data_IF_896716466688
#
_entry.id   IF_896716466688
#
_cell.length_a   1.000
_cell.length_b   1.000
_cell.length_c   1.000
_cell.angle_alpha   90.00
_cell.angle_beta   90.00
_cell.angle_gamma   90.00
#
_symmetry.space_group_name_H-M   'P 1'
#
loop_
_entity.id
_entity.type
_entity.pdbx_description
1 polymer ?
#
# COMPACT_ATOMS: atom_id res chain seq x y z
N UNK A 1 23.39 -28.42 32.30
CA UNK A 1 23.92 -27.70 31.34
C UNK A 1 22.29 -27.52 30.69
N UNK A 2 21.98 -26.00 30.64
CA UNK A 2 21.45 -25.16 30.82
C UNK A 2 20.45 -25.20 29.47
N UNK A 3 19.04 -26.28 29.07
CA UNK A 3 18.29 -25.74 28.05
C UNK A 3 17.93 -24.84 28.11
N UNK A 4 18.35 -23.71 26.24
CA UNK A 4 17.50 -22.41 26.05
C UNK A 4 16.41 -22.61 25.86
N UNK A 5 15.91 -22.13 27.20
CA UNK A 5 14.40 -21.88 26.52
C UNK A 5 14.49 -20.30 25.77
N UNK A 6 14.20 -20.57 24.37
CA UNK A 6 13.58 -20.06 23.45
C UNK A 6 12.64 -19.75 23.84
N UNK A 7 12.44 -18.55 24.40
CA UNK A 7 11.49 -17.54 24.92
C UNK A 7 10.45 -17.83 23.15
N UNK A 8 9.49 -18.28 22.80
CA UNK A 8 8.99 -18.04 21.47
C UNK A 8 8.16 -16.53 22.45
N UNK A 9 8.41 -15.34 21.50
CA UNK A 9 8.22 -14.04 21.63
C UNK A 9 6.82 -14.84 21.62
N UNK A 10 5.75 -13.82 22.07
CA UNK A 10 4.36 -14.13 21.97
C UNK A 10 4.09 -13.41 19.93
N UNK A 11 3.00 -14.64 19.49
CA UNK A 11 2.93 -14.98 18.26
C UNK A 11 2.08 -13.02 18.47
N UNK A 12 2.74 -12.57 17.42
CA UNK A 12 2.34 -10.76 17.82
C UNK A 12 1.01 -10.59 16.47
N UNK A 13 -0.19 -10.93 16.51
CA UNK A 13 -1.60 -10.63 16.34
C UNK A 13 -1.55 -9.00 16.18
N UNK A 14 -1.11 -7.94 15.12
CA UNK A 14 -1.85 -7.27 14.71
C UNK A 14 -2.09 -7.53 13.21
N UNK A 15 -3.43 -6.48 13.06
CA UNK A 15 -3.54 -6.48 11.88
C UNK A 15 -2.95 -5.73 10.95
N UNK A 16 -2.48 -5.74 9.10
CA UNK A 16 -1.54 -5.19 8.92
C UNK A 16 -2.44 -4.67 7.72
N UNK A 17 -2.78 -3.28 7.23
CA UNK A 17 -4.06 -3.19 6.06
C UNK A 17 -2.85 -2.17 5.27
N UNK A 18 -2.69 -2.34 4.22
CA UNK A 18 -2.11 -1.50 3.24
C UNK A 18 -3.39 -1.13 1.85
N UNK A 19 -2.74 -0.20 1.12
CA UNK A 19 -3.96 0.59 0.32
C UNK A 19 -2.90 0.77 -0.83
N UNK A 20 -3.88 0.54 -2.08
CA UNK A 20 -3.48 0.71 -3.49
C UNK A 20 -4.50 2.34 -4.15
N UNK A 21 -3.30 3.41 -3.83
CA UNK A 21 -4.16 4.09 -4.60
C UNK A 21 -5.28 4.82 -4.03
N UNK A 22 -5.32 4.85 -2.79
CA UNK A 22 -6.54 5.53 -2.01
C UNK A 22 -5.90 6.77 -1.35
N UNK A 23 -6.62 7.57 -0.87
CA UNK A 23 -6.11 8.63 -0.27
C UNK A 23 -6.38 9.03 0.96
N UNK A 24 -6.34 9.87 2.22
CA UNK A 24 -6.13 9.21 3.38
C UNK A 24 -7.54 9.65 3.80
N UNK A 25 -8.35 10.41 2.92
CA UNK A 25 -9.64 11.01 3.33
C UNK A 25 -10.77 9.79 3.62
N UNK A 26 -10.19 8.69 2.95
CA UNK A 26 -11.02 7.72 2.28
C UNK A 26 -10.68 6.69 3.86
N UNK A 27 -9.50 7.17 4.36
CA UNK A 27 -8.98 6.10 5.35
C UNK A 27 -9.56 6.52 7.14
N UNK A 28 -9.59 8.02 7.25
CA UNK A 28 -10.19 8.89 8.01
C UNK A 28 -11.71 8.50 8.60
N UNK A 29 -12.30 7.19 8.79
CA UNK A 29 -13.46 6.74 8.57
C UNK A 29 -13.43 6.01 10.41
N UNK A 30 -14.59 5.38 10.31
CA UNK A 30 -15.02 5.23 12.08
C UNK A 30 -14.48 3.57 11.80
N UNK A 31 -14.05 3.47 10.91
CA UNK A 31 -14.01 1.73 10.33
C UNK A 31 -12.75 1.74 11.11
N UNK A 32 -11.37 2.92 10.61
CA UNK A 32 -10.23 2.36 10.83
C UNK A 32 -9.59 3.19 12.70
N UNK A 33 -10.82 3.42 13.29
CA UNK A 33 -10.76 4.26 14.62
C UNK A 33 -9.90 3.73 15.42
N UNK A 34 -9.86 2.43 15.53
CA UNK A 34 -8.71 2.03 16.43
C UNK A 34 -7.32 0.95 15.60
N UNK A 35 -7.51 1.73 14.54
CA UNK A 35 -5.65 1.66 13.82
C UNK A 35 -4.85 2.87 13.83
N UNK A 36 -3.69 2.37 13.76
CA UNK A 36 -2.79 3.30 13.71
C UNK A 36 -2.34 3.38 12.48
N UNK A 37 -3.26 5.02 11.96
CA UNK A 37 -2.98 5.20 10.53
C UNK A 37 -1.83 5.92 10.44
N UNK A 38 -0.80 5.37 8.92
CA UNK A 38 0.81 5.89 8.67
C UNK A 38 0.56 6.35 7.08
N UNK A 39 1.06 7.86 7.04
CA UNK A 39 1.23 8.16 5.79
C UNK A 39 2.57 7.09 5.53
N UNK A 40 3.04 6.46 4.53
CA UNK A 40 4.16 6.12 3.68
C UNK A 40 5.28 7.11 3.46
N UNK A 41 4.90 8.47 3.26
CA UNK A 41 5.89 9.49 3.08
C UNK A 41 6.30 9.50 4.21
N UNK A 42 5.44 9.95 5.39
CA UNK A 42 6.13 10.07 6.97
C UNK A 42 7.38 8.85 7.06
N UNK A 43 6.35 8.02 6.97
CA UNK A 43 7.97 6.51 6.89
C UNK A 43 9.45 6.78 6.57
N UNK A 44 9.27 7.03 4.80
CA UNK A 44 10.69 7.33 4.38
C UNK A 44 11.18 8.89 4.85
N UNK A 45 10.70 9.77 5.24
CA UNK A 45 10.59 11.18 5.85
C UNK A 45 11.88 10.80 7.18
N UNK A 46 11.13 9.79 7.78
CA UNK A 46 11.60 9.65 9.29
C UNK A 46 13.04 8.31 9.01
N UNK A 47 13.10 8.16 7.74
CA UNK A 47 14.31 7.48 7.13
C UNK A 47 15.42 7.77 6.28
N UNK A 48 15.29 9.15 5.99
CA UNK A 48 15.80 10.00 5.57
C UNK A 48 16.13 9.07 4.21
N UNK A 49 14.85 8.80 3.88
CA UNK A 49 14.59 8.26 1.98
C UNK A 49 15.02 9.25 0.94
N UNK A 50 16.59 8.94 0.52
CA UNK A 50 17.01 10.22 -0.96
C UNK A 50 16.32 8.91 -2.21
N UNK A 51 15.56 9.57 -2.74
CA UNK A 51 15.25 8.79 -4.19
C UNK A 51 16.45 8.70 -5.13
N UNK A 52 17.47 9.70 -5.19
CA UNK A 52 18.46 9.80 -5.82
C UNK A 52 20.01 9.08 -5.42
N UNK A 53 19.60 8.02 -4.52
CA UNK A 53 20.55 7.57 -4.07
C UNK A 53 20.05 6.11 -3.13
N UNK A 54 18.81 5.81 -2.58
CA UNK A 54 18.55 4.78 -2.30
C UNK A 54 17.51 4.22 -3.24
N UNK A 55 17.57 2.67 -3.09
CA UNK A 55 16.78 1.87 -4.13
C UNK A 55 15.61 1.73 -3.65
N UNK A 56 14.39 1.12 -4.32
CA UNK A 56 12.82 0.53 -4.63
C UNK A 56 12.86 -0.34 -2.96
N UNK A 57 14.03 -1.01 -2.81
CA UNK A 57 14.24 -1.93 -1.78
C UNK A 57 13.91 -1.36 -0.52
N UNK A 58 15.15 -0.17 -0.30
CA UNK A 58 15.04 0.28 0.83
C UNK A 58 13.82 0.95 1.54
N UNK A 59 13.06 1.50 0.31
CA UNK A 59 11.36 1.93 0.46
C UNK A 59 10.83 0.48 1.05
N UNK A 60 10.90 -0.28 0.85
CA UNK A 60 10.15 -1.69 1.66
C UNK A 60 10.85 -2.29 2.80
N UNK A 61 11.98 -1.96 3.05
CA UNK A 61 12.76 -2.48 4.56
C UNK A 61 12.31 -1.24 5.56
N UNK A 62 11.98 0.06 5.02
CA UNK A 62 11.71 0.90 5.76
C UNK A 62 10.03 0.63 6.58
N UNK A 63 9.61 0.28 5.53
CA UNK A 63 8.03 -0.38 6.19
C UNK A 63 8.26 -1.54 6.47
N UNK A 64 8.31 -2.58 6.41
CA UNK A 64 8.65 -3.61 6.52
C UNK A 64 9.19 -3.35 8.04
N UNK A 65 10.03 -2.71 8.39
CA UNK A 65 10.61 -2.43 10.06
C UNK A 65 9.70 -1.60 10.75
N UNK A 66 8.50 -0.96 9.93
CA UNK A 66 7.57 0.01 11.03
C UNK A 66 6.79 -1.01 11.05
N UNK A 67 6.52 -2.16 10.40
CA UNK A 67 5.38 -3.18 10.51
C UNK A 67 5.64 -4.20 12.15
N UNK A 68 6.61 -4.38 11.78
CA UNK A 68 7.40 -5.25 12.23
C UNK A 68 7.47 -4.45 13.77
N UNK A 69 7.64 -3.31 13.94
CA UNK A 69 7.95 -2.72 15.37
C UNK A 69 6.32 -2.31 15.91
N UNK A 70 5.72 -2.13 14.91
CA UNK A 70 4.30 -1.75 15.57
C UNK A 70 3.40 -2.43 16.60
N UNK A 71 3.26 -1.75 17.63
CA UNK A 71 2.45 -2.39 18.64
C UNK A 71 1.19 -2.66 18.22
N UNK A 72 0.19 -1.64 17.61
CA UNK A 72 -0.81 -1.44 17.25
C UNK A 72 -1.59 -2.23 15.88
N UNK A 73 -2.36 -2.50 15.81
CA UNK A 73 -3.51 -2.57 14.30
C UNK A 73 -2.59 -1.93 13.27
N UNK A 74 -2.64 -1.29 12.34
CA UNK A 74 -1.64 -0.89 11.60
C UNK A 74 -2.53 -0.35 9.93
N UNK A 75 -2.78 1.05 9.56
CA UNK A 75 -3.26 0.85 8.15
C UNK A 75 -2.00 1.94 7.26
N UNK A 76 -1.38 1.59 6.40
CA UNK A 76 -0.80 2.33 5.62
C UNK A 76 -1.02 2.91 4.17
N UNK A 77 -1.09 3.97 4.32
CA UNK A 77 -1.78 4.84 2.83
C UNK A 77 -0.42 5.78 2.23
N UNK A 78 -0.82 5.89 0.99
CA UNK A 78 0.02 6.58 -0.14
C UNK A 78 1.15 5.85 0.02
N UNK A 79 1.45 4.17 -0.02
CA UNK A 79 2.29 3.49 -0.23
C UNK A 79 2.92 3.39 -1.65
N UNK A 80 2.56 3.90 -2.54
CA UNK A 80 2.40 3.69 -3.91
C UNK A 80 2.92 3.07 -4.78
N UNK A 81 2.91 1.66 -3.94
CA UNK A 81 2.95 0.43 -4.41
C UNK A 81 2.93 -0.01 -5.95
N UNK A 82 4.01 -0.78 -6.58
CA UNK A 82 3.44 -1.61 -7.08
C UNK A 82 2.77 -2.84 -7.28
N UNK A 83 2.88 -3.72 -7.86
CA UNK A 83 1.90 -5.28 -7.23
C UNK A 83 3.35 -5.94 -7.01
N UNK A 84 4.23 -5.73 -7.35
CA UNK A 84 5.44 -6.61 -7.22
C UNK A 84 5.58 -6.02 -5.60
N UNK A 85 5.64 -4.93 -5.04
CA UNK A 85 5.81 -4.97 -3.46
C UNK A 85 5.43 -5.26 -2.48
N UNK A 86 3.50 -5.39 -2.86
CA UNK A 86 3.13 -6.16 -2.21
C UNK A 86 3.57 -7.57 -1.86
N UNK A 87 4.21 -8.77 -2.97
CA UNK A 87 4.96 -9.68 -2.68
C UNK A 87 6.69 -9.65 -2.09
N UNK A 88 7.23 -8.68 -2.30
CA UNK A 88 8.52 -8.41 -1.34
C UNK A 88 7.75 -8.31 -0.42
N UNK A 89 7.23 -7.21 0.16
CA UNK A 89 6.81 -6.90 1.68
C UNK A 89 6.50 -8.46 2.19
N UNK A 90 5.31 -8.93 1.82
CA UNK A 90 4.79 -10.32 1.91
C UNK A 90 5.89 -11.18 2.52
N UNK A 91 6.86 -11.28 1.55
CA UNK A 91 8.07 -11.87 2.06
C UNK A 91 8.64 -11.29 3.02
N UNK A 92 8.89 -10.19 3.18
CA UNK A 92 10.10 -9.52 4.18
C UNK A 92 9.32 -9.70 5.63
N UNK A 93 7.76 -9.89 5.90
CA UNK A 93 7.38 -10.04 7.39
C UNK A 93 7.16 -11.74 7.55
N UNK A 94 7.06 -12.40 6.37
CA UNK A 94 6.87 -14.10 6.90
C UNK A 94 8.10 -14.73 8.20
N UNK A 95 9.26 -14.08 8.15
CA UNK A 95 10.17 -14.47 8.97
C UNK A 95 9.85 -14.02 10.86
N UNK A 96 8.80 -13.17 10.94
CA UNK A 96 8.13 -12.51 11.60
C UNK A 96 6.47 -13.00 12.01
N UNK A 97 6.12 -13.96 11.42
CA UNK A 97 4.82 -14.18 11.64
C UNK A 97 3.86 -13.49 11.18
N UNK A 98 4.07 -12.06 10.48
CA UNK A 98 3.06 -10.70 10.28
C UNK A 98 2.90 -11.58 8.60
N UNK A 99 1.33 -11.35 8.13
CA UNK A 99 0.93 -11.23 6.98
C UNK A 99 0.58 -10.08 7.08
N UNK A 100 -0.29 -9.84 5.37
CA UNK A 100 -0.86 -8.83 5.17
C UNK A 100 -2.32 -9.22 5.21
N UNK A 101 -2.92 -8.51 6.15
CA UNK A 101 -4.59 -8.88 5.90
C UNK A 101 -5.15 -8.41 5.27
N UNK A 102 -4.82 -7.32 4.79
CA UNK A 102 -5.87 -6.64 3.57
C UNK A 102 -5.28 -5.45 2.67
N UNK A 103 -5.74 -5.46 1.21
CA UNK A 103 -5.12 -4.64 0.54
C UNK A 103 -6.58 -3.79 0.03
N UNK A 104 -6.60 -2.72 0.25
CA UNK A 104 -7.59 -1.63 0.03
C UNK A 104 -7.25 -0.69 -1.40
N UNK A 105 -8.09 -1.24 -2.26
CA UNK A 105 -8.38 -0.35 -3.81
C UNK A 105 -9.45 0.49 -3.60
N UNK A 106 -9.47 1.06 -4.58
CA UNK A 106 -10.45 2.12 -4.79
C UNK A 106 -11.44 1.30 -5.30
N UNK A 107 -13.02 1.68 -4.86
CA UNK A 107 -13.93 1.69 -5.91
C UNK A 107 -14.30 1.74 -7.18
N UNK A 108 -15.29 1.25 -7.78
CA UNK A 108 -15.60 1.27 -9.42
C UNK A 108 -15.89 3.01 -9.30
N UNK A 109 -17.16 3.55 -8.28
CA UNK A 109 -17.02 5.15 -8.53
C UNK A 109 -15.94 5.90 -8.42
N UNK A 110 -15.18 5.41 -7.38
CA UNK A 110 -13.78 6.16 -6.86
C UNK A 110 -12.72 6.51 -8.19
N UNK A 111 -12.76 5.05 -9.00
CA UNK A 111 -11.94 4.63 -10.42
C UNK A 111 -12.20 5.69 -11.39
N UNK A 112 -14.07 6.05 -11.41
CA UNK A 112 -14.47 6.61 -12.65
C UNK A 112 -14.09 8.28 -12.11
N UNK A 113 -14.53 8.69 -11.26
CA UNK A 113 -14.19 10.02 -10.35
C UNK A 113 -12.65 10.43 -11.07
N UNK A 114 -11.62 9.41 -10.26
CA UNK A 114 -10.21 9.89 -10.73
C UNK A 114 -9.84 10.09 -12.39
N UNK A 115 -10.51 9.26 -12.82
CA UNK A 115 -10.47 9.70 -14.21
C UNK A 115 -10.80 10.77 -15.35
N UNK A 116 -12.18 11.05 -14.24
CA UNK A 116 -12.59 12.63 -14.32
C UNK A 116 -12.17 13.70 -13.97
N UNK A 117 -11.38 13.78 -13.21
CA UNK A 117 -10.40 14.23 -12.67
C UNK A 117 -8.82 14.38 -13.07
N UNK A 118 -8.24 13.71 -13.69
CA UNK A 118 -7.58 13.08 -14.80
C UNK A 118 -7.70 14.06 -15.89
N UNK A 119 -8.79 13.85 -16.71
CA UNK A 119 -8.90 14.54 -18.42
C UNK A 119 -9.53 15.72 -17.66
N UNK A 120 -9.97 16.16 -16.74
CA UNK A 120 -10.21 17.95 -16.41
C UNK A 120 -8.70 18.23 -16.08
N UNK A 121 -7.99 18.36 -15.63
CA UNK A 121 -6.44 18.70 -15.30
C UNK A 121 -5.96 18.62 -16.23
N UNK A 122 -5.86 17.50 -17.48
CA UNK A 122 -5.10 17.73 -18.95
C UNK A 122 -5.82 18.51 -19.67
N UNK A 123 -7.14 19.16 -19.67
CA UNK A 123 -7.47 20.22 -20.48
C UNK A 123 -7.50 21.41 -19.40
N UNK A 124 -7.51 21.49 -18.32
CA UNK A 124 -7.43 23.08 -17.66
C UNK A 124 -6.05 23.37 -17.63
N UNK A 125 -5.02 22.09 -17.56
CA UNK A 125 -3.38 22.90 -17.05
C UNK A 125 -2.64 22.57 -17.97
N UNK A 126 -3.40 22.49 -19.56
CA UNK A 126 -2.67 22.09 -20.64
C UNK A 126 -1.60 21.45 -20.75
N UNK A 127 -1.97 20.22 -20.47
CA UNK A 127 -1.41 19.35 -19.96
C UNK A 127 -0.60 18.11 -21.12
N UNK A 128 -0.57 18.66 -22.00
CA UNK A 128 -0.76 18.64 -23.92
C UNK A 128 0.92 18.42 -24.11
N UNK A 129 1.49 19.33 -23.26
CA UNK A 129 2.72 19.62 -23.04
C UNK A 129 3.73 18.54 -22.53
N UNK A 130 2.93 17.78 -21.69
CA UNK A 130 3.61 16.55 -20.67
C UNK A 130 2.91 15.23 -21.16
N UNK A 131 2.08 14.67 -21.49
CA UNK A 131 1.03 13.86 -21.65
C UNK A 131 0.55 13.89 -23.00
N UNK A 132 0.23 12.61 -23.76
CA UNK A 132 -0.28 12.85 -25.32
C UNK A 132 -1.67 12.50 -24.97
N UNK A 133 -2.60 13.33 -25.80
CA UNK A 133 -4.03 12.85 -26.15
C UNK A 133 -4.53 11.41 -25.91
N UNK A 134 -5.15 11.20 -24.85
CA UNK A 134 -5.47 9.18 -24.86
C UNK A 134 -4.27 8.85 -23.76
N UNK A 135 -3.81 9.24 -22.74
CA UNK A 135 -2.59 8.50 -22.46
C UNK A 135 -3.26 8.63 -21.04
N UNK A 136 -4.04 9.61 -20.62
CA UNK A 136 -5.09 9.10 -19.12
C UNK A 136 -5.26 8.58 -19.56
N UNK A 137 -6.61 7.95 -20.07
CA UNK A 137 -7.36 6.99 -20.48
C UNK A 137 -6.95 5.57 -20.64
N UNK A 138 -5.38 5.41 -21.06
CA UNK A 138 -4.60 4.47 -21.11
C UNK A 138 -4.07 4.04 -19.69
N UNK A 139 -3.76 4.97 -19.00
CA UNK A 139 -3.41 4.64 -17.67
C UNK A 139 -4.05 4.26 -16.70
N UNK A 140 -5.82 5.09 -17.06
CA UNK A 140 -6.37 4.72 -16.03
C UNK A 140 -6.94 2.83 -16.47
N UNK A 141 -6.93 2.67 -17.61
CA UNK A 141 -7.08 0.82 -18.42
C UNK A 141 -5.95 0.35 -17.41
N UNK A 142 -5.34 0.58 -17.25
CA UNK A 142 -3.88 -0.14 -17.17
C UNK A 142 -3.88 -0.41 -15.28
N UNK A 143 -4.55 0.71 -14.72
CA UNK A 143 -4.98 0.60 -13.18
C UNK A 143 -6.04 -0.29 -12.97
N UNK A 144 -7.16 0.17 -13.85
CA UNK A 144 -8.06 -0.92 -13.98
C UNK A 144 -7.61 -2.72 -14.12
N UNK A 145 -6.33 -2.94 -14.55
CA UNK A 145 -6.39 -4.30 -14.98
C UNK A 145 -5.52 -4.74 -13.88
N UNK A 146 -4.30 -3.80 -13.67
CA UNK A 146 -3.86 -4.20 -12.15
C UNK A 146 -4.40 -4.61 -11.43
N UNK A 147 -5.66 -3.67 -10.84
CA UNK A 147 -6.85 -4.62 -9.81
C UNK A 147 -6.84 -5.82 -9.96
N UNK A 148 -7.24 -5.89 -11.04
CA UNK A 148 -8.23 -6.92 -11.48
C UNK A 148 -7.07 -8.33 -11.07
N UNK A 149 -5.74 -7.75 -11.45
CA UNK A 149 -4.28 -9.07 -11.33
C UNK A 149 -4.19 -8.79 -9.77
N UNK A 150 -4.29 -7.90 -9.16
CA UNK A 150 -4.11 -8.05 -7.47
C UNK A 150 -5.08 -8.90 -7.00
N UNK A 151 -6.36 -8.72 -7.42
CA UNK A 151 -7.45 -9.58 -6.69
C UNK A 151 -7.34 -11.42 -7.53
N UNK A 152 -7.21 -11.27 -8.49
CA UNK A 152 -6.65 -12.88 -9.04
C UNK A 152 -5.41 -13.32 -7.91
N UNK A 153 -4.49 -12.53 -8.14
CA UNK A 153 -3.39 -13.28 -7.83
C UNK A 153 -3.74 -13.93 -6.19
N UNK A 154 -4.37 -12.22 -5.34
CA UNK A 154 -4.53 -12.82 -4.18
C UNK A 154 -5.90 -13.81 -3.50
N UNK A 155 -6.23 -14.12 -4.72
CA UNK A 155 -7.43 -15.08 -4.49
C UNK A 155 -7.59 -16.38 -3.82
N UNK A 156 -6.68 -16.82 -3.41
CA UNK A 156 -5.99 -18.24 -2.55
C UNK A 156 -5.39 -18.14 -1.61
N UNK A 157 -5.36 -16.40 -1.42
CA UNK A 157 -4.29 -16.05 -0.14
C UNK A 157 -5.02 -15.78 1.02
N UNK A 158 -4.04 -15.45 2.40
CA UNK A 158 -5.12 -15.01 3.37
C UNK A 158 -5.36 -13.62 3.15
N UNK A 159 -4.64 -12.68 2.47
CA UNK A 159 -4.77 -11.70 2.21
C UNK A 159 -5.85 -11.48 1.35
N UNK A 160 -6.60 -10.38 1.86
CA UNK A 160 -7.60 -10.18 1.32
C UNK A 160 -7.62 -8.75 0.51
N UNK A 161 -8.51 -8.51 -0.77
CA UNK A 161 -8.49 -7.45 -1.85
C UNK A 161 -9.93 -6.55 -1.06
N UNK A 162 -9.98 -5.33 -0.80
CA UNK A 162 -11.46 -4.84 -0.42
C UNK A 162 -11.25 -3.27 -1.38
N UNK A 163 -12.30 -3.47 -1.82
CA UNK A 163 -12.66 -2.40 -2.60
C UNK A 163 -13.59 -1.17 -1.67
N UNK A 164 -12.82 -0.21 -1.54
CA UNK A 164 -13.38 1.46 -0.36
C UNK A 164 -13.72 2.74 -1.27
#
# INVERSE_FOLDING_TARGET
MNFRQILSKPEKKIKVILTYRIDESDIRNSEFAHFKIVDFSDVLQKNNYDPLKDSELNKLEYLSKMIISSEDNIVIYNTRSNLEDFDTLSEMLKPYELIIDNILVPNESKRKQQLIDGQKAYREHNRWLNFYPGEIEENHKYFEQRINTLKEKYRNTETKISEI
#
